data_IF_217190972686
#
_entry.id   IF_217190972686
#
_cell.length_a   1.000
_cell.length_b   1.000
_cell.length_c   1.000
_cell.angle_alpha   90.00
_cell.angle_beta   90.00
_cell.angle_gamma   90.00
#
_symmetry.space_group_name_H-M   'P 1'
#
loop_
_entity.id
_entity.type
_entity.pdbx_description
1 polymer ?
#
# COMPACT_ATOMS: atom_id res chain seq x y z
N UNK A 1 -30.76 6.86 9.83
CA UNK A 1 -29.20 7.28 10.16
C UNK A 1 -28.36 5.81 10.26
N UNK A 2 -27.84 5.84 9.16
CA UNK A 2 -26.39 4.51 8.89
C UNK A 2 -25.80 4.74 9.85
N UNK A 3 -25.13 3.77 10.71
CA UNK A 3 -23.70 3.63 11.21
C UNK A 3 -22.36 3.46 10.49
N UNK A 4 -21.91 4.55 9.95
CA UNK A 4 -20.78 4.30 9.62
C UNK A 4 -19.97 3.06 10.31
N UNK A 5 -19.48 1.81 9.25
CA UNK A 5 -18.73 1.07 9.92
C UNK A 5 -17.43 1.78 10.08
N UNK A 6 -17.26 0.42 11.32
CA UNK A 6 -15.72 0.88 11.64
C UNK A 6 -14.94 0.89 10.72
N UNK A 7 -13.55 1.38 10.64
CA UNK A 7 -12.44 0.77 9.74
C UNK A 7 -10.90 1.24 10.72
N UNK A 8 -10.04 0.74 10.28
CA UNK A 8 -8.72 0.43 10.42
C UNK A 8 -7.77 1.25 9.05
N UNK A 9 -7.00 2.06 9.55
CA UNK A 9 -6.03 2.54 8.36
C UNK A 9 -4.77 1.96 8.57
N UNK A 10 -4.57 1.46 7.36
CA UNK A 10 -3.37 0.54 6.79
C UNK A 10 -2.23 0.96 6.06
N UNK A 11 -1.23 0.79 5.74
CA UNK A 11 -0.21 1.59 4.80
C UNK A 11 0.58 0.49 3.90
N UNK A 12 0.74 0.41 2.63
CA UNK A 12 1.43 -0.29 1.66
C UNK A 12 2.39 0.18 0.78
N UNK A 13 3.76 -0.12 1.41
CA UNK A 13 4.60 0.73 0.27
C UNK A 13 4.97 0.29 -1.05
N UNK A 14 5.22 0.78 -1.54
CA UNK A 14 5.32 0.74 -2.92
C UNK A 14 5.97 1.17 -4.03
N UNK A 15 6.54 0.56 -5.05
CA UNK A 15 7.08 1.25 -6.02
C UNK A 15 6.81 2.34 -7.01
N UNK A 16 7.60 2.88 -7.44
CA UNK A 16 7.04 3.88 -8.87
C UNK A 16 6.24 3.13 -9.69
N UNK A 17 6.76 2.28 -10.43
CA UNK A 17 6.10 1.26 -11.67
C UNK A 17 4.57 0.92 -11.09
N UNK A 18 4.55 0.61 -9.67
CA UNK A 18 3.48 -0.09 -9.12
C UNK A 18 2.21 1.36 -8.93
N UNK A 19 2.72 2.25 -8.09
CA UNK A 19 2.10 3.41 -8.51
C UNK A 19 1.42 3.65 -8.93
N UNK A 20 1.94 3.94 -10.57
CA UNK A 20 1.68 4.44 -12.29
C UNK A 20 0.51 3.25 -12.25
N UNK A 21 0.62 2.33 -12.07
CA UNK A 21 -0.48 1.11 -11.92
C UNK A 21 -1.81 1.69 -11.37
N UNK A 22 -1.59 1.86 -9.93
CA UNK A 22 -2.27 2.01 -9.09
C UNK A 22 -3.28 3.51 -9.57
N UNK A 23 -2.93 4.47 -9.98
CA UNK A 23 -2.96 5.59 -10.40
C UNK A 23 -3.79 5.12 -11.80
N UNK A 24 -3.66 4.64 -12.39
CA UNK A 24 -4.61 4.03 -13.73
C UNK A 24 -5.66 3.54 -13.33
N UNK A 25 -5.44 2.82 -12.48
CA UNK A 25 -7.15 2.21 -11.83
C UNK A 25 -7.88 3.37 -11.17
N UNK A 26 -7.88 4.32 -10.77
CA UNK A 26 -8.39 5.65 -10.25
C UNK A 26 -8.22 5.68 -9.00
N UNK A 27 -7.06 4.81 -8.27
CA UNK A 27 -6.79 5.16 -6.94
C UNK A 27 -7.59 3.80 -6.05
N UNK A 28 -8.31 2.84 -7.10
CA UNK A 28 -9.14 1.81 -6.58
C UNK A 28 -8.57 0.44 -6.34
N UNK A 29 -7.41 0.12 -6.64
CA UNK A 29 -6.81 -1.50 -7.35
C UNK A 29 -5.25 -1.20 -6.99
N UNK A 30 -5.08 -2.40 -6.32
CA UNK A 30 -3.49 -2.62 -6.43
C UNK A 30 -3.78 -3.78 -7.29
N UNK A 31 -2.25 -3.68 -8.29
CA UNK A 31 -2.16 -4.62 -9.52
C UNK A 31 -1.80 -5.80 -8.89
N UNK A 32 -2.01 -6.74 -9.68
CA UNK A 32 -1.61 -8.28 -8.98
C UNK A 32 -0.24 -8.02 -8.90
N UNK A 33 0.14 -9.06 -7.94
CA UNK A 33 1.92 -9.09 -7.36
C UNK A 33 2.38 -9.98 -8.79
N UNK A 34 3.70 -9.89 -9.02
CA UNK A 34 4.20 -10.22 -9.61
C UNK A 34 5.37 -11.65 -9.21
N UNK A 35 5.39 -12.92 -9.53
CA UNK A 35 5.65 -14.02 -8.93
C UNK A 35 7.08 -13.64 -8.55
N UNK A 36 7.83 -12.75 -8.52
CA UNK A 36 9.64 -12.57 -8.25
C UNK A 36 9.32 -11.43 -6.88
N UNK A 37 7.96 -11.08 -6.90
CA UNK A 37 8.27 -9.86 -6.04
C UNK A 37 8.06 -10.44 -5.02
N UNK A 38 9.10 -9.89 -3.54
CA UNK A 38 8.69 -10.59 -2.31
C UNK A 38 7.07 -10.24 -1.48
N UNK A 39 6.79 -11.25 -0.39
CA UNK A 39 5.81 -10.70 -0.12
C UNK A 39 5.26 -9.54 1.26
N UNK A 40 4.83 -8.12 0.70
CA UNK A 40 4.59 -7.17 1.60
C UNK A 40 3.07 -7.31 1.53
N UNK A 41 2.69 -7.18 2.71
CA UNK A 41 1.02 -6.81 3.08
C UNK A 41 1.18 -5.31 3.54
N UNK A 42 -0.16 -4.99 3.34
CA UNK A 42 0.30 -3.55 3.97
C UNK A 42 0.03 -3.66 5.82
N UNK A 43 0.57 -2.84 5.86
CA UNK A 43 1.27 -2.14 7.68
C UNK A 43 0.28 -1.63 8.68
N UNK A 44 0.61 -1.53 10.07
CA UNK A 44 -0.19 -0.65 10.55
C UNK A 44 0.48 0.45 11.02
N UNK A 45 1.43 0.82 10.60
CA UNK A 45 2.26 1.97 10.80
C UNK A 45 3.14 2.69 9.50
N UNK A 46 2.85 4.04 9.70
CA UNK A 46 3.19 4.52 8.46
C UNK A 46 4.54 4.87 8.50
N UNK A 47 5.36 5.06 9.63
CA UNK A 47 6.27 4.99 9.85
C UNK A 47 7.33 3.74 8.94
N UNK A 48 6.69 2.84 9.40
CA UNK A 48 7.50 1.10 9.28
C UNK A 48 7.34 1.47 7.84
N UNK A 49 6.02 1.35 7.34
CA UNK A 49 5.79 1.54 5.67
C UNK A 49 7.04 2.39 4.93
N UNK A 50 7.31 3.72 5.56
CA UNK A 50 8.18 4.35 4.80
C UNK A 50 9.65 4.01 5.07
N UNK A 51 10.02 3.07 6.01
CA UNK A 51 11.13 2.74 5.84
C UNK A 51 11.28 1.31 5.61
N UNK A 52 10.05 0.66 5.13
CA UNK A 52 10.31 -0.42 3.65
C UNK A 52 10.16 0.20 2.35
N UNK A 53 9.59 1.36 2.16
CA UNK A 53 9.58 2.40 0.86
C UNK A 53 11.22 2.39 0.50
N UNK A 54 11.90 2.94 1.61
CA UNK A 54 13.19 3.76 1.41
C UNK A 54 13.92 2.93 2.02
N UNK A 55 13.92 1.88 2.49
CA UNK A 55 15.28 0.86 2.29
C UNK A 55 14.92 0.21 1.31
N UNK A 56 13.86 -0.61 1.02
CA UNK A 56 13.74 -1.75 -0.27
C UNK A 56 13.24 -1.30 -1.72
N UNK A 57 12.15 -0.18 -1.79
CA UNK A 57 11.76 0.09 -2.84
C UNK A 57 12.41 1.27 -3.45
N UNK A 58 13.24 2.31 -2.95
CA UNK A 58 14.36 3.51 -3.44
C UNK A 58 15.65 2.99 -4.49
N UNK A 59 16.03 1.55 -3.68
CA UNK A 59 17.35 0.79 -4.30
C UNK A 59 16.83 0.12 -5.73
N UNK A 60 15.19 -0.71 -4.77
CA UNK A 60 15.04 -1.18 -6.40
C UNK A 60 14.49 0.08 -7.78
N UNK A 61 14.01 0.86 -7.80
CA UNK A 61 12.63 1.57 -8.41
C UNK A 61 13.56 2.84 -8.70
N UNK A 62 13.90 3.47 -7.87
CA UNK A 62 14.76 4.73 -7.88
C UNK A 62 13.84 5.73 -7.00
N UNK A 63 12.87 4.67 -6.46
CA UNK A 63 11.55 5.99 -5.73
C UNK A 63 11.12 4.89 -4.98
N UNK A 64 10.62 5.49 -3.43
CA UNK A 64 9.89 4.99 -2.92
C UNK A 64 8.58 5.78 -2.48
N UNK A 65 7.27 5.04 -2.45
CA UNK A 65 6.13 5.76 -1.61
C UNK A 65 5.34 4.92 -0.94
N UNK A 66 4.59 5.45 0.06
CA UNK A 66 3.19 4.84 1.10
C UNK A 66 2.07 5.64 0.63
N UNK A 67 1.52 4.18 0.32
CA UNK A 67 -0.32 4.33 0.15
C UNK A 67 -0.72 4.05 1.56
N UNK A 68 -2.04 4.59 1.92
CA UNK A 68 -2.59 4.97 3.02
C UNK A 68 -4.15 4.85 2.72
N UNK A 69 -4.59 3.91 2.98
CA UNK A 69 -6.01 3.43 2.79
C UNK A 69 -7.30 2.38 3.97
N UNK A 70 -8.23 2.93 4.17
CA UNK A 70 -8.97 2.40 5.12
C UNK A 70 -9.49 1.11 4.64
N UNK A 71 -9.75 0.24 5.77
CA UNK A 71 -10.05 -0.96 5.86
C UNK A 71 -11.33 -1.19 6.77
N UNK A 72 -12.09 -2.06 6.46
CA UNK A 72 -13.92 -2.10 7.29
C UNK A 72 -12.99 -2.85 8.48
N UNK A 73 -13.18 -2.74 9.86
CA UNK A 73 -12.74 -3.40 10.42
C UNK A 73 -12.87 -4.97 10.70
N UNK A 74 -14.19 -5.64 9.70
CA UNK A 74 -14.85 -6.73 9.48
C UNK A 74 -13.99 -7.47 8.86
N UNK A 75 -12.89 -7.29 8.24
CA UNK A 75 -11.98 -7.65 6.98
C UNK A 75 -10.62 -7.81 8.08
N UNK A 76 -9.96 -7.60 9.25
CA UNK A 76 -9.28 -7.81 9.96
C UNK A 76 -9.65 -8.79 10.93
#
# INVERSE_FOLDING_TARGET
MSVAKPTVALWRPVGSQELKLIEASGMRAFPPRLPEQPIFYPVLSEAYAVQIARDWNVPASGSGFVTRFDVLKSFL
#
